data_IF_766195909740
#
_entry.id   IF_766195909740
#
_cell.length_a   1.000
_cell.length_b   1.000
_cell.length_c   1.000
_cell.angle_alpha   90.00
_cell.angle_beta   90.00
_cell.angle_gamma   90.00
#
_symmetry.space_group_name_H-M   'P 1'
#
loop_
_entity.id
_entity.type
_entity.pdbx_description
1 polymer ?
#
# COMPACT_ATOMS: atom_id res chain seq x y z
N UNK A 1 -20.83 9.13 -43.14
CA UNK A 1 -21.59 8.86 -41.42
C UNK A 1 -20.61 8.02 -39.98
N UNK A 2 -20.13 8.71 -39.33
CA UNK A 2 -18.76 8.61 -38.17
C UNK A 2 -19.57 7.90 -37.45
N UNK A 3 -18.35 7.25 -36.63
CA UNK A 3 -18.01 6.09 -35.56
C UNK A 3 -18.51 6.02 -34.31
N UNK A 4 -19.56 6.11 -33.49
CA UNK A 4 -19.86 6.22 -32.49
C UNK A 4 -19.75 7.08 -31.14
N UNK A 5 -20.06 8.50 -31.84
CA UNK A 5 -20.21 9.25 -30.75
C UNK A 5 -20.68 9.51 -29.48
N UNK A 6 -21.43 7.88 -28.68
CA UNK A 6 -22.33 8.30 -27.60
C UNK A 6 -21.48 7.45 -26.52
N UNK A 7 -20.27 7.06 -26.51
CA UNK A 7 -19.25 7.09 -25.88
C UNK A 7 -18.54 7.84 -25.45
N UNK A 8 -18.32 8.83 -25.78
CA UNK A 8 -17.59 10.07 -26.06
C UNK A 8 -17.55 10.86 -24.71
N UNK A 9 -16.38 10.85 -23.92
CA UNK A 9 -16.47 11.36 -22.14
C UNK A 9 -15.68 10.66 -21.44
N UNK A 10 -15.09 10.51 -20.87
CA UNK A 10 -14.75 10.21 -19.25
C UNK A 10 -14.92 8.74 -19.08
N UNK A 11 -15.06 8.12 -20.75
CA UNK A 11 -14.93 6.32 -20.67
C UNK A 11 -13.78 6.19 -21.12
N UNK A 12 -12.67 6.35 -21.59
CA UNK A 12 -11.26 6.73 -22.40
C UNK A 12 -10.92 6.18 -21.50
N UNK A 13 -10.15 6.30 -20.09
CA UNK A 13 -10.01 5.87 -19.03
C UNK A 13 -10.08 4.03 -18.96
N UNK A 14 -11.46 3.74 -19.33
CA UNK A 14 -11.44 1.72 -19.57
C UNK A 14 -10.84 1.57 -19.96
N UNK A 15 -10.74 1.69 -21.21
CA UNK A 15 -9.60 1.31 -22.58
C UNK A 15 -8.12 1.83 -22.76
N UNK A 16 -7.72 2.93 -21.77
CA UNK A 16 -6.45 3.18 -21.64
C UNK A 16 -5.46 2.04 -20.81
N UNK A 17 -4.23 1.65 -21.97
CA UNK A 17 -3.25 0.66 -21.35
C UNK A 17 -3.13 0.80 -19.77
N UNK A 18 -3.22 -0.61 -19.01
CA UNK A 18 -3.34 -0.53 -17.81
C UNK A 18 -1.76 -0.95 -17.82
N UNK A 19 -1.10 -1.69 -18.42
CA UNK A 19 0.43 -2.22 -18.40
C UNK A 19 1.42 -1.46 -18.48
N UNK A 20 1.64 -0.60 -19.88
CA UNK A 20 2.73 0.40 -20.44
C UNK A 20 2.20 1.72 -20.04
N UNK A 21 2.58 2.53 -19.23
CA UNK A 21 2.14 3.90 -18.58
C UNK A 21 3.45 4.49 -18.39
N UNK A 22 3.61 5.57 -19.29
CA UNK A 22 4.90 5.99 -19.88
C UNK A 22 4.83 7.64 -19.07
N UNK A 23 4.33 7.83 -18.32
CA UNK A 23 4.24 9.25 -17.20
C UNK A 23 3.88 9.24 -16.13
N UNK A 24 4.00 7.95 -15.65
CA UNK A 24 3.71 7.38 -14.06
C UNK A 24 5.07 8.07 -13.49
N UNK A 25 6.01 8.10 -13.71
CA UNK A 25 7.10 8.68 -13.32
C UNK A 25 7.33 10.25 -12.81
N UNK A 26 6.55 10.83 -13.96
CA UNK A 26 6.01 12.50 -14.21
C UNK A 26 4.86 12.33 -13.12
N UNK A 27 4.12 11.59 -13.31
CA UNK A 27 2.93 12.28 -12.11
C UNK A 27 2.98 11.84 -10.64
N UNK A 28 3.35 11.00 -10.27
CA UNK A 28 3.96 10.77 -9.06
C UNK A 28 5.11 11.68 -8.46
N UNK A 29 6.56 12.61 -9.45
CA UNK A 29 7.54 13.35 -8.94
C UNK A 29 6.14 14.58 -9.01
N UNK A 30 5.21 14.79 -9.72
CA UNK A 30 3.70 15.75 -9.28
C UNK A 30 3.56 15.86 -8.32
N UNK A 31 2.93 14.66 -7.55
CA UNK A 31 2.18 14.59 -6.76
C UNK A 31 2.91 15.00 -5.54
N UNK A 32 4.16 14.24 -5.70
CA UNK A 32 5.46 14.64 -4.54
C UNK A 32 5.98 16.10 -3.96
N UNK A 33 5.68 17.13 -5.47
CA UNK A 33 5.97 18.46 -5.44
C UNK A 33 4.83 19.30 -4.56
N UNK A 34 3.55 18.68 -5.03
CA UNK A 34 2.47 18.93 -4.38
C UNK A 34 2.52 18.89 -2.75
N UNK A 35 2.91 17.88 -2.74
CA UNK A 35 2.63 17.53 -1.13
C UNK A 35 4.06 17.60 -0.22
N UNK A 36 3.26 18.74 0.38
CA UNK A 36 3.93 19.41 1.66
C UNK A 36 4.56 18.64 2.72
N UNK A 37 6.10 18.60 3.19
CA UNK A 37 6.28 17.82 4.20
C UNK A 37 5.13 18.12 5.54
N UNK A 38 5.24 16.69 5.85
CA UNK A 38 4.63 16.06 7.46
C UNK A 38 5.35 17.03 8.27
N UNK A 39 5.01 18.18 8.86
CA UNK A 39 5.78 18.60 10.07
C UNK A 39 6.09 17.48 10.92
N UNK A 40 6.88 17.14 11.12
CA UNK A 40 6.93 16.00 12.20
C UNK A 40 6.22 16.34 13.98
N UNK A 41 5.18 15.54 13.88
CA UNK A 41 4.13 16.17 15.24
C UNK A 41 5.39 16.23 16.56
N UNK A 42 5.64 17.05 16.73
CA UNK A 42 6.22 17.40 18.22
C UNK A 42 5.85 16.32 19.13
N UNK A 43 7.32 15.43 19.26
CA UNK A 43 7.39 14.42 19.81
C UNK A 43 6.28 14.64 21.30
N UNK A 44 5.09 14.04 21.92
CA UNK A 44 4.81 13.96 22.91
C UNK A 44 5.54 13.56 23.67
N UNK A 45 6.16 14.87 25.10
CA UNK A 45 7.03 14.27 25.86
C UNK A 45 6.33 13.17 26.82
N UNK A 46 6.43 11.80 27.22
CA UNK A 46 5.80 11.33 27.78
C UNK A 46 6.37 10.67 28.78
N UNK A 47 6.13 11.41 29.86
CA UNK A 47 6.82 10.44 31.31
C UNK A 47 5.45 9.82 31.65
N UNK A 48 5.63 8.59 31.09
CA UNK A 48 4.75 7.51 31.46
C UNK A 48 5.71 6.16 31.80
N UNK A 49 5.73 5.84 33.60
CA UNK A 49 6.32 4.99 34.17
C UNK A 49 5.54 3.37 33.78
N UNK A 50 5.32 2.97 32.37
CA UNK A 50 4.81 2.23 31.93
C UNK A 50 5.55 1.12 31.46
N UNK A 51 5.73 0.27 32.33
CA UNK A 51 6.06 -1.25 32.36
C UNK A 51 6.21 -1.82 30.72
N UNK A 52 7.11 -1.47 30.10
CA UNK A 52 6.92 -2.44 28.62
C UNK A 52 6.97 -3.60 28.57
N UNK A 53 5.75 -4.84 28.00
CA UNK A 53 5.42 -5.92 27.94
C UNK A 53 5.98 -6.94 26.98
N UNK A 54 6.00 -7.72 26.72
CA UNK A 54 6.30 -8.54 26.02
C UNK A 54 7.33 -8.02 24.54
N UNK A 55 6.91 -8.03 23.77
CA UNK A 55 7.88 -7.75 22.20
C UNK A 55 8.31 -6.87 22.72
N UNK A 56 7.31 -5.55 23.58
CA UNK A 56 8.08 -3.72 23.48
C UNK A 56 9.58 -4.24 24.40
N UNK A 57 9.66 -5.03 25.50
CA UNK A 57 11.14 -5.49 26.28
C UNK A 57 12.24 -5.72 24.96
N UNK A 58 12.21 -5.97 24.01
CA UNK A 58 13.07 -6.36 23.27
C UNK A 58 14.43 -5.49 22.97
N UNK A 59 15.55 -5.47 22.70
CA UNK A 59 16.35 -4.21 22.41
C UNK A 59 16.10 -4.06 20.68
N UNK A 60 16.53 -2.73 20.07
CA UNK A 60 16.12 -2.24 19.13
C UNK A 60 16.32 -3.07 17.51
N UNK A 61 17.86 -3.37 17.82
CA UNK A 61 18.32 -4.26 17.18
C UNK A 61 17.53 -5.88 16.52
N UNK A 62 16.78 -6.23 17.98
CA UNK A 62 16.24 -7.52 17.48
C UNK A 62 14.81 -7.15 16.79
N UNK A 63 14.16 -6.08 17.43
CA UNK A 63 13.00 -5.33 16.20
C UNK A 63 13.35 -5.13 14.85
N UNK A 64 14.14 -4.49 14.48
CA UNK A 64 14.91 -4.01 13.00
C UNK A 64 15.22 -6.05 12.46
N UNK A 65 15.90 -6.62 12.98
CA UNK A 65 15.85 -8.04 12.50
C UNK A 65 14.38 -8.58 12.15
N UNK A 66 13.48 -8.31 13.48
CA UNK A 66 11.53 -9.42 13.25
C UNK A 66 11.48 -7.88 11.98
N UNK A 67 11.31 -6.99 11.59
CA UNK A 67 10.65 -6.33 10.73
C UNK A 67 11.64 -6.43 9.13
N UNK A 68 12.36 -6.41 9.70
CA UNK A 68 13.13 -7.45 8.20
C UNK A 68 12.36 -8.21 7.08
N UNK A 69 11.84 -9.17 8.32
CA UNK A 69 11.18 -11.06 7.55
C UNK A 69 9.96 -10.42 7.95
N UNK A 70 9.36 -9.13 7.79
CA UNK A 70 7.98 -9.17 8.09
C UNK A 70 7.45 -8.31 6.77
N UNK A 71 5.92 -8.67 6.50
CA UNK A 71 5.80 -7.88 5.04
C UNK A 71 5.73 -6.42 5.79
N UNK A 72 5.65 -5.21 4.84
CA UNK A 72 4.99 -4.12 5.26
C UNK A 72 4.23 -3.82 5.78
N UNK A 73 2.96 -4.05 5.19
CA UNK A 73 1.50 -4.08 6.15
C UNK A 73 1.76 -4.76 7.26
N UNK A 74 1.88 -5.72 7.90
CA UNK A 74 2.70 -6.11 9.54
C UNK A 74 2.98 -5.19 10.13
N UNK A 75 4.40 -4.98 9.41
CA UNK A 75 5.46 -3.65 10.31
C UNK A 75 4.66 -2.32 10.41
N UNK A 76 3.57 -2.05 9.41
CA UNK A 76 2.67 -0.61 9.57
C UNK A 76 2.05 -1.12 11.00
N UNK A 77 0.97 -1.78 11.02
CA UNK A 77 0.00 -2.81 11.77
C UNK A 77 1.27 -2.50 13.06
N UNK A 78 2.11 -2.84 13.59
CA UNK A 78 3.28 -3.61 14.64
C UNK A 78 3.47 -1.82 15.10
N UNK A 79 4.16 -1.35 14.88
CA UNK A 79 4.21 0.17 14.82
C UNK A 79 2.67 1.36 15.04
N UNK A 80 1.52 0.58 15.28
CA UNK A 80 0.56 1.31 15.62
C UNK A 80 -0.43 0.55 16.78
N UNK A 81 0.40 -0.41 17.61
CA UNK A 81 -0.05 -1.61 18.72
C UNK A 81 -0.03 -0.61 19.82
N UNK A 82 0.93 -0.21 19.71
CA UNK A 82 1.41 1.18 21.14
C UNK A 82 2.66 1.89 21.11
N UNK A 83 2.35 2.81 22.15
CA UNK A 83 2.69 4.18 22.00
C UNK A 83 4.42 3.64 21.87
N UNK A 84 4.63 2.92 22.75
CA UNK A 84 6.31 2.02 22.38
C UNK A 84 6.49 2.06 21.05
N UNK A 85 5.78 1.02 20.68
CA UNK A 85 6.35 0.78 19.16
C UNK A 85 6.22 1.95 17.94
N UNK A 86 5.40 3.05 18.39
CA UNK A 86 5.48 3.92 17.59
C UNK A 86 7.08 5.05 17.67
N UNK A 87 7.75 4.60 19.08
CA UNK A 87 8.92 5.36 19.43
C UNK A 87 10.01 4.20 18.87
N UNK A 88 10.06 2.64 18.81
CA UNK A 88 10.70 1.35 18.11
C UNK A 88 10.77 1.73 16.75
N UNK A 89 9.80 1.13 16.06
CA UNK A 89 9.61 0.79 14.57
C UNK A 89 9.37 2.35 13.94
N UNK A 90 10.67 2.72 13.63
CA UNK A 90 10.56 3.70 12.87
C UNK A 90 10.16 3.90 11.08
N UNK A 91 8.82 4.22 11.30
CA UNK A 91 8.38 4.85 9.87
C UNK A 91 8.75 5.76 9.09
N UNK A 92 9.70 5.80 9.13
CA UNK A 92 10.42 7.61 8.19
C UNK A 92 10.16 7.48 7.08
N UNK A 93 10.82 8.54 6.33
CA UNK A 93 10.68 8.97 4.97
C UNK A 93 12.01 7.70 4.05
N UNK A 94 13.04 7.22 4.54
CA UNK A 94 13.37 6.16 4.10
C UNK A 94 12.66 4.84 3.56
N UNK A 95 11.57 4.59 4.79
CA UNK A 95 10.76 3.32 5.54
C UNK A 95 9.82 3.53 3.82
N UNK A 96 9.29 4.38 4.14
CA UNK A 96 8.15 4.89 2.76
C UNK A 96 8.94 5.17 1.13
N UNK A 97 10.23 5.67 1.33
CA UNK A 97 10.81 5.39 -0.28
C UNK A 97 10.70 4.18 -0.44
N UNK A 98 11.39 3.06 0.29
CA UNK A 98 12.60 2.20 -0.13
C UNK A 98 10.92 0.89 -0.31
N UNK A 99 10.02 1.22 0.67
CA UNK A 99 8.69 0.30 0.31
C UNK A 99 7.71 0.58 -0.65
N UNK A 100 8.03 1.70 -1.44
CA UNK A 100 7.23 2.53 -2.57
C UNK A 100 7.57 1.61 -3.74
N UNK A 101 9.16 1.81 -4.41
CA UNK A 101 9.66 1.62 -5.31
C UNK A 101 10.14 0.00 -5.24
N UNK A 102 9.76 -0.74 -3.89
CA UNK A 102 9.71 -2.33 -4.47
C UNK A 102 8.23 -2.61 -4.48
N UNK A 103 7.18 -2.43 -4.73
CA UNK A 103 5.81 -2.34 -4.97
C UNK A 103 5.14 -3.30 -3.63
N UNK A 104 5.92 -3.49 -2.57
CA UNK A 104 5.78 -3.68 -1.55
C UNK A 104 4.46 -2.98 -0.69
N UNK A 105 4.50 -1.71 -0.59
CA UNK A 105 2.93 -0.74 0.25
C UNK A 105 2.07 -0.29 -1.02
N UNK A 106 2.39 -0.58 -2.59
CA UNK A 106 1.36 -0.33 -3.53
C UNK A 106 1.95 -1.53 -4.63
N UNK A 107 1.34 -2.61 -4.94
CA UNK A 107 1.36 -4.06 -6.05
C UNK A 107 1.08 -3.45 -7.46
N UNK A 108 0.48 -2.59 -7.32
CA UNK A 108 -0.17 -1.91 -8.57
C UNK A 108 0.67 -0.86 -9.40
N UNK A 109 2.02 -0.20 -8.51
CA UNK A 109 3.18 0.49 -9.09
C UNK A 109 4.50 -0.33 -9.20
N UNK A 110 4.13 -1.65 -10.00
CA UNK A 110 5.24 -2.71 -10.06
C UNK A 110 6.41 -1.86 -11.05
N UNK A 111 6.04 -0.84 -11.78
CA UNK A 111 6.92 -0.70 -12.65
C UNK A 111 7.74 0.36 -12.30
N UNK A 112 7.64 1.41 -11.34
CA UNK A 112 7.77 2.19 -10.99
C UNK A 112 9.84 2.31 -10.16
N UNK A 113 10.61 2.93 -11.32
CA UNK A 113 12.12 3.02 -10.86
C UNK A 113 12.22 4.42 -10.08
N UNK A 114 13.21 4.28 -9.07
CA UNK A 114 13.79 5.21 -8.21
C UNK A 114 14.69 6.65 -9.26
N UNK A 115 15.39 5.63 -10.16
CA UNK A 115 16.14 6.70 -10.82
C UNK A 115 15.50 7.56 -11.99
N UNK A 116 14.36 7.02 -12.29
CA UNK A 116 13.30 8.37 -13.31
C UNK A 116 12.89 9.45 -12.33
N UNK A 117 12.40 8.97 -11.10
CA UNK A 117 12.18 10.01 -10.37
C UNK A 117 13.12 11.30 -10.00
N UNK A 118 14.53 9.89 -10.03
CA UNK A 118 15.75 10.72 -9.24
C UNK A 118 16.36 11.78 -10.80
N UNK A 119 16.23 11.33 -11.54
CA UNK A 119 16.11 11.98 -13.23
C UNK A 119 15.25 13.70 -12.96
N UNK A 120 14.55 13.49 -13.17
CA UNK A 120 13.50 14.29 -13.14
C UNK A 120 14.05 15.52 -11.68
N UNK A 121 14.23 15.26 -10.74
CA UNK A 121 14.89 15.72 -9.37
C UNK A 121 16.35 17.15 -9.91
N UNK A 122 16.67 16.30 -10.64
CA UNK A 122 18.23 16.58 -12.14
C UNK A 122 17.73 17.71 -12.42
N UNK A 123 16.86 18.18 -13.02
CA UNK A 123 16.18 19.50 -14.04
C UNK A 123 16.47 20.84 -12.95
N UNK A 124 16.28 22.19 -13.68
CA UNK A 124 17.16 23.17 -13.22
C UNK A 124 16.10 24.24 -12.05
N UNK A 125 14.49 23.12 -11.74
CA UNK A 125 14.43 23.65 -11.04
C UNK A 125 14.68 23.87 -9.31
N UNK A 126 14.67 24.77 -8.52
CA UNK A 126 15.16 24.81 -7.42
C UNK A 126 13.96 24.03 -6.15
N UNK A 127 13.64 22.90 -6.60
CA UNK A 127 12.65 21.40 -6.42
C UNK A 127 13.81 21.22 -4.47
N UNK A 128 13.37 21.31 -3.24
CA UNK A 128 13.46 20.28 -2.27
C UNK A 128 13.93 19.30 -2.56
N UNK A 129 15.37 18.89 -1.82
CA UNK A 129 15.91 17.67 -2.46
C UNK A 129 15.08 16.44 -2.00
N UNK A 130 15.20 15.25 -2.54
CA UNK A 130 14.63 14.14 -2.22
C UNK A 130 14.60 13.35 -1.07
N UNK A 131 15.22 14.23 0.10
CA UNK A 131 14.97 13.60 1.14
C UNK A 131 13.94 14.36 1.85
N UNK A 132 13.40 15.34 1.33
CA UNK A 132 12.25 16.14 2.26
C UNK A 132 10.96 16.32 2.07
N UNK A 133 10.71 15.34 0.76
CA UNK A 133 9.58 14.75 0.22
C UNK A 133 8.38 14.09 0.80
N UNK A 134 7.47 14.27 1.26
CA UNK A 134 6.24 13.16 1.96
C UNK A 134 5.92 12.53 1.33
N UNK A 135 7.16 11.22 1.11
CA UNK A 135 6.25 9.76 0.76
C UNK A 135 5.52 9.02 1.29
N UNK A 136 5.17 9.17 3.04
CA UNK A 136 4.48 8.65 3.77
C UNK A 136 2.88 8.95 3.45
N UNK A 137 2.82 10.84 2.76
CA UNK A 137 1.38 11.20 2.00
C UNK A 137 1.35 10.59 1.29
N UNK A 138 1.93 10.48 0.25
CA UNK A 138 2.05 9.88 -1.21
C UNK A 138 1.58 8.30 -0.84
N UNK A 139 2.13 7.66 0.03
CA UNK A 139 1.71 6.30 -0.05
C UNK A 139 0.43 6.66 0.18
N UNK A 140 0.05 7.37 1.50
CA UNK A 140 -1.55 7.07 2.17
C UNK A 140 -2.53 7.31 0.86
N UNK A 141 -1.89 8.31 -0.25
CA UNK A 141 -2.76 9.02 -1.44
C UNK A 141 -3.37 7.96 -2.32
N UNK A 142 -2.24 6.98 -2.74
CA UNK A 142 -2.21 6.00 -3.23
C UNK A 142 -3.00 4.66 -2.68
N UNK A 143 -3.15 4.73 -1.61
CA UNK A 143 -3.33 3.52 -0.94
C UNK A 143 -4.83 3.78 -0.60
N UNK A 144 -5.78 4.95 -1.10
CA UNK A 144 -6.97 4.98 -1.40
C UNK A 144 -7.57 4.53 -3.02
N UNK A 145 -7.30 3.28 -3.18
CA UNK A 145 -7.38 2.32 -4.29
C UNK A 145 -8.94 2.70 -5.13
N UNK A 146 -9.88 3.46 -4.23
CA UNK A 146 -11.31 3.84 -5.46
C UNK A 146 -10.75 5.30 -5.23
N UNK A 147 -10.28 5.03 -6.09
CA UNK A 147 -10.62 7.04 -7.32
C UNK A 147 -11.83 6.95 -7.99
N UNK A 148 -12.48 8.07 -6.78
CA UNK A 148 -13.91 7.77 -7.74
C UNK A 148 -14.22 8.88 -8.59
N UNK A 149 -15.68 8.58 -9.28
CA UNK A 149 -15.45 9.06 -10.50
C UNK A 149 -15.57 10.66 -10.48
N UNK A 150 -16.21 11.20 -9.18
CA UNK A 150 -15.54 12.79 -8.73
C UNK A 150 -15.55 12.51 -7.20
N UNK A 151 -15.47 14.15 -6.73
CA UNK A 151 -14.73 14.10 -5.34
C UNK A 151 -13.52 13.65 -4.82
N UNK A 152 -12.85 13.38 -5.65
CA UNK A 152 -11.27 13.00 -5.12
C UNK A 152 -10.64 14.10 -4.55
N UNK A 153 -8.82 14.16 -3.83
CA UNK A 153 -8.03 14.61 -3.65
C UNK A 153 -7.31 15.17 -5.20
N UNK A 154 -7.67 16.65 -5.07
CA UNK A 154 -6.80 17.62 -6.02
C UNK A 154 -5.61 17.03 -6.92
N UNK A 155 -4.08 16.33 -5.90
CA UNK A 155 -3.51 16.28 -6.41
C UNK A 155 -3.45 14.66 -7.59
N UNK A 156 -4.72 14.14 -7.39
CA UNK A 156 -5.16 13.37 -8.58
C UNK A 156 -5.75 13.79 -9.98
N UNK A 157 -5.97 15.19 -9.92
CA UNK A 157 -6.34 15.63 -11.05
C UNK A 157 -6.35 15.20 -12.66
N UNK A 158 -4.74 14.90 -12.50
CA UNK A 158 -3.30 14.90 -14.17
C UNK A 158 -3.34 13.14 -13.74
N UNK A 159 -4.52 12.51 -13.14
CA UNK A 159 -3.96 11.01 -13.07
C UNK A 159 -3.98 9.76 -14.41
N UNK A 160 -2.55 9.86 -14.76
CA UNK A 160 -2.27 8.96 -15.83
C UNK A 160 -3.66 8.10 -16.27
N UNK A 161 -4.40 7.87 -17.65
CA UNK A 161 -5.53 6.93 -17.45
C UNK A 161 -5.40 5.48 -17.87
N UNK A 162 -4.17 5.27 -17.84
CA UNK A 162 -3.36 3.87 -18.00
C UNK A 162 -3.66 3.25 -15.99
N UNK A 163 -2.76 4.42 -15.43
CA UNK A 163 -3.03 4.20 -14.00
C UNK A 163 -4.23 4.13 -13.35
N UNK A 164 -5.35 4.58 -13.57
CA UNK A 164 -6.40 4.47 -13.22
C UNK A 164 -7.29 3.44 -13.34
N UNK A 165 -6.93 3.07 -14.63
CA UNK A 165 -7.41 1.89 -15.23
C UNK A 165 -6.51 0.81 -14.39
N UNK A 166 -5.18 0.52 -14.52
CA UNK A 166 -4.52 -0.67 -13.73
C UNK A 166 -5.02 -0.33 -12.07
N UNK A 167 -5.02 0.56 -11.15
CA UNK A 167 -5.78 0.25 -10.12
C UNK A 167 -7.36 -0.02 -9.73
N UNK A 168 -8.32 0.34 -10.77
CA UNK A 168 -9.28 0.16 -10.96
C UNK A 168 -9.12 -1.76 -11.27
N UNK A 169 -8.66 -2.10 -12.35
CA UNK A 169 -8.39 -3.71 -12.09
C UNK A 169 -7.85 -4.44 -10.91
N UNK A 170 -6.89 -3.84 -10.45
CA UNK A 170 -6.03 -4.63 -9.35
C UNK A 170 -6.91 -4.29 -8.14
N UNK A 171 -8.57 -3.10 -8.16
CA UNK A 171 -9.07 -3.27 -6.96
C UNK A 171 -10.81 -4.09 -7.21
N UNK A 172 -10.61 -4.62 -8.05
CA UNK A 172 -11.56 -5.96 -8.71
C UNK A 172 -10.95 -7.25 -8.19
N UNK A 173 -9.80 -7.63 -8.48
CA UNK A 173 -9.19 -8.68 -8.47
C UNK A 173 -8.41 -8.95 -6.86
N UNK A 174 -8.82 -7.74 -6.17
CA UNK A 174 -8.32 -7.99 -4.97
C UNK A 174 -10.10 -8.21 -4.32
N UNK A 175 -10.80 -7.49 -4.44
CA UNK A 175 -12.00 -8.48 -4.17
C UNK A 175 -12.48 -9.46 -4.21
N UNK A 176 -12.25 -10.20 -5.56
CA UNK A 176 -12.23 -11.15 -6.46
C UNK A 176 -11.49 -12.58 -5.06
N UNK A 177 -10.07 -12.24 -4.78
CA UNK A 177 -9.41 -13.06 -3.73
C UNK A 177 -10.32 -12.58 -2.34
N UNK A 178 -11.05 -12.05 -1.70
CA UNK A 178 -11.41 -11.76 -0.80
C UNK A 178 -12.72 -12.87 -0.76
N UNK A 179 -12.92 -12.55 -1.65
CA UNK A 179 -14.33 -13.71 -2.05
C UNK A 179 -14.16 -15.24 -1.55
N UNK A 180 -13.43 -15.38 -2.92
CA UNK A 180 -12.92 -16.87 -2.81
C UNK A 180 -12.49 -16.93 -1.62
N UNK A 181 -11.49 -16.25 -0.43
CA UNK A 181 -11.55 -16.91 0.83
C UNK A 181 -12.67 -17.36 1.74
N UNK A 182 -13.80 -16.39 1.43
CA UNK A 182 -14.72 -16.46 2.21
C UNK A 182 -15.54 -18.05 1.67
N UNK A 183 -15.83 -18.23 0.49
CA UNK A 183 -16.20 -19.42 0.19
C UNK A 183 -16.04 -20.88 -0.45
N UNK A 184 -14.80 -20.70 0.66
CA UNK A 184 -14.21 -22.21 0.94
C UNK A 184 -14.73 -22.56 2.00
N UNK A 185 -15.77 -23.50 2.64
CA UNK A 185 -15.82 -24.03 3.83
C UNK A 185 -14.48 -25.08 3.51
N UNK A 186 -14.40 -25.06 4.77
CA UNK A 186 -13.22 -26.26 5.45
C UNK A 186 -14.50 -27.78 5.40
N UNK A 187 -14.04 -28.43 4.23
CA UNK A 187 -14.06 -29.57 3.92
C UNK A 187 -13.28 -30.69 4.88
N UNK A 188 -13.28 -30.43 6.69
CA UNK A 188 -12.57 -31.75 6.97
C UNK A 188 -13.05 -32.74 6.07
N UNK A 189 -12.49 -33.48 5.81
CA UNK A 189 -12.26 -35.14 6.05
C UNK A 189 -11.91 -35.84 7.06
N UNK A 190 -13.43 -35.75 7.76
CA UNK A 190 -13.58 -36.86 9.20
C UNK A 190 -13.25 -37.95 8.55
N UNK A 191 -12.46 -38.69 8.55
CA UNK A 191 -11.67 -40.28 8.38
C UNK A 191 -12.32 -40.58 9.74
N UNK A 192 -13.21 -40.86 10.08
CA UNK A 192 -14.04 -41.83 10.99
C UNK A 192 -14.29 -43.16 10.69
N UNK A 193 -13.42 -43.80 10.18
CA UNK A 193 -13.44 -45.31 9.91
C UNK A 193 -12.81 -46.04 11.46
N UNK A 194 -14.05 -46.03 12.02
CA UNK A 194 -14.07 -47.24 13.34
C UNK A 194 -15.69 -48.25 13.66
N UNK A 195 -16.00 -48.89 11.94
CA UNK A 195 -17.29 -49.99 12.37
C UNK A 195 -16.88 -51.04 12.93
N UNK A 196 -16.63 -50.84 14.82
CA UNK A 196 -16.50 -52.24 15.39
C UNK A 196 -17.74 -53.10 15.66
N UNK A 197 -17.83 -53.90 14.97
CA UNK A 197 -18.81 -55.12 15.42
C UNK A 197 -18.71 -55.59 16.80
N UNK A 198 -20.22 -55.42 17.56
CA UNK A 198 -19.86 -56.80 18.34
C UNK A 198 -21.15 -56.35 19.52
N UNK A 199 -22.08 -57.91 19.55
CA UNK A 199 -23.42 -57.47 20.13
C UNK A 199 -24.22 -57.35 20.04
N UNK A 200 -25.55 -57.90 19.95
CA UNK A 200 -25.92 -59.57 20.15
C UNK A 200 -26.99 -60.05 18.65
N UNK A 201 -27.37 -61.02 18.74
CA UNK A 201 -27.80 -62.18 19.73
C UNK A 201 -28.51 -63.66 19.04
N UNK A 202 -28.68 -64.50 19.54
CA UNK A 202 -29.43 -65.99 19.76
C UNK A 202 -28.61 -67.04 18.90
#
# INVERSE_FOLDING_TARGET
>A
MTKAEWWGGGYDRFYADPIDISDIADFIHDVLSVSSPEVPAKGIPQNSEQEYRGIERLPNELLDAICHYLPTQSIIKLHRTSKTMIQKVRLDNGFWRSHFFTGSLHAHLWDLNAKDIEALEQGPRNVPLATDWDWRSVAKLLATKQFPIAGYDPRLDNMPLGLWNRCRIWSIVEKAFEHDFLEKPFHGQSNSGTDASRYDDA
#
